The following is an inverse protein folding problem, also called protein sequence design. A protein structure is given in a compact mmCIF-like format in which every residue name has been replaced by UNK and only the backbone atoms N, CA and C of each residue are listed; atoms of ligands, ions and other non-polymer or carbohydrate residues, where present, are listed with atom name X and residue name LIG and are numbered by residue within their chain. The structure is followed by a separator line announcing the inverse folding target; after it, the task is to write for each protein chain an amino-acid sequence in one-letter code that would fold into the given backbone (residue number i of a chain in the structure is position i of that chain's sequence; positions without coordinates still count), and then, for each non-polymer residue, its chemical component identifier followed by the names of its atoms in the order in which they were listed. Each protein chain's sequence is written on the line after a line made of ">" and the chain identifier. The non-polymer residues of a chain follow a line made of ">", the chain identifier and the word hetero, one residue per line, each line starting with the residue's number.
data_IF_349095526489
#
_entry.id   IF_349095526489
#
_cell.length_a   1.000
_cell.length_b   1.000
_cell.length_c   1.000
_cell.angle_alpha   90.00
_cell.angle_beta   90.00
_cell.angle_gamma   90.00
#
_symmetry.space_group_name_H-M   'P 1'
#
loop_
_entity.id
_entity.type
_entity.pdbx_description
1 polymer ?
#
# COMPACT_ATOMS: atom_id res chain seq x y z
N UNK A 1 -14.19 -3.94 -0.10
CA UNK A 1 -13.22 -3.84 -1.04
C UNK A 1 -13.17 -3.16 -2.36
N UNK A 2 -13.93 -3.89 -3.26
CA UNK A 2 -14.08 -3.19 -4.74
C UNK A 2 -14.67 -1.59 -4.28
N UNK A 3 -15.85 -1.51 -3.78
CA UNK A 3 -16.34 -0.04 -3.55
C UNK A 3 -15.59 0.83 -2.64
N UNK A 4 -15.13 0.31 -2.23
CA UNK A 4 -13.95 1.42 -1.32
C UNK A 4 -13.04 1.87 -2.14
N UNK A 5 -11.57 0.98 -2.92
CA UNK A 5 -11.46 1.41 -3.90
C UNK A 5 -11.61 2.07 -4.83
N UNK A 6 -13.09 2.05 -5.35
CA UNK A 6 -13.62 2.95 -6.54
C UNK A 6 -14.20 4.30 -5.86
N UNK A 7 -14.96 3.97 -4.52
CA UNK A 7 -15.21 5.38 -4.03
C UNK A 7 -14.41 6.63 -3.41
N UNK A 8 -13.73 5.85 -2.53
CA UNK A 8 -12.78 6.73 -1.63
C UNK A 8 -11.92 8.22 -2.03
N UNK A 9 -12.51 8.83 -2.05
CA UNK A 9 -11.61 10.12 -2.82
C UNK A 9 -10.32 10.39 -1.45
N UNK A 10 -10.70 10.33 -0.69
CA UNK A 10 -9.36 10.99 0.44
C UNK A 10 -8.47 9.48 0.76
N UNK A 11 -8.54 8.21 0.42
CA UNK A 11 -7.71 7.48 0.80
C UNK A 11 -6.75 7.16 -0.24
N UNK A 12 -5.28 6.78 0.29
CA UNK A 12 -4.49 6.64 -0.51
C UNK A 12 -4.24 5.14 -1.14
N UNK A 13 -4.12 4.25 0.11
CA UNK A 13 -4.41 3.05 -0.53
C UNK A 13 -5.34 2.41 0.47
N UNK A 14 -5.90 0.84 0.04
CA UNK A 14 -6.73 0.35 1.13
C UNK A 14 -5.66 -1.20 1.05
N UNK A 15 -5.78 -1.30 2.47
CA UNK A 15 -4.82 -2.77 3.44
C UNK A 15 -5.99 -3.40 3.93
N UNK A 16 -5.89 -4.42 3.59
CA UNK A 16 -6.79 -6.25 4.31
C UNK A 16 -5.54 -6.57 5.00
N UNK A 17 -5.61 -6.26 5.96
CA UNK A 17 -4.83 -7.04 7.31
C UNK A 17 -5.02 -8.68 7.06
N UNK A 18 -3.76 -9.10 7.26
CA UNK A 18 -3.67 -11.07 7.02
C UNK A 18 -3.29 -11.37 8.51
N UNK A 19 -2.22 -10.49 9.20
CA UNK A 19 -1.56 -11.12 10.44
C UNK A 19 -1.39 -9.84 11.30
N UNK A 20 -1.41 -9.86 12.27
CA UNK A 20 -0.97 -8.87 13.58
C UNK A 20 -0.36 -10.14 14.09
N UNK A 21 1.28 -9.69 14.64
CA UNK A 21 1.69 -10.16 16.02
C UNK A 21 2.58 -9.09 16.54
N UNK A 22 3.80 -9.40 17.11
CA UNK A 22 4.66 -8.87 18.14
C UNK A 22 6.11 -9.38 17.54
N UNK A 23 6.71 -8.53 17.13
CA UNK A 23 8.55 -9.19 17.16
C UNK A 23 9.29 -7.89 17.47
N UNK A 24 10.49 -8.68 18.01
CA UNK A 24 11.69 -7.95 18.90
C UNK A 24 12.50 -7.50 17.57
N UNK A 25 13.16 -8.70 17.12
CA UNK A 25 13.86 -8.82 16.29
C UNK A 25 13.32 -9.65 14.74
N UNK A 26 14.28 -9.21 13.83
CA UNK A 26 13.67 -9.42 12.61
C UNK A 26 14.01 -11.47 12.23
N UNK A 27 14.47 -12.33 12.47
CA UNK A 27 14.30 -13.86 13.08
C UNK A 27 13.00 -13.93 13.70
N UNK A 28 12.20 -13.49 15.30
CA UNK A 28 11.07 -13.26 15.35
C UNK A 28 9.80 -12.81 14.04
N UNK A 29 10.13 -11.93 13.20
CA UNK A 29 9.39 -11.69 11.98
C UNK A 29 9.38 -12.61 10.82
N UNK A 30 10.86 -13.41 10.55
CA UNK A 30 10.80 -14.24 9.74
C UNK A 30 10.02 -15.42 9.98
N UNK A 31 9.83 -15.73 11.37
CA UNK A 31 9.18 -16.93 11.62
C UNK A 31 7.72 -16.36 11.77
N UNK A 32 7.07 -15.63 12.06
CA UNK A 32 5.64 -15.19 12.51
C UNK A 32 5.39 -15.52 10.72
N UNK A 33 6.08 -14.56 9.79
CA UNK A 33 5.41 -14.47 8.49
C UNK A 33 6.03 -16.04 7.56
N UNK A 34 7.02 -17.03 7.89
CA UNK A 34 6.91 -18.70 7.33
C UNK A 34 5.68 -19.04 8.18
N UNK A 35 5.11 -19.17 9.16
CA UNK A 35 4.20 -18.98 9.82
C UNK A 35 2.71 -19.37 9.41
N UNK A 36 2.33 -18.09 8.01
CA UNK A 36 1.45 -18.13 7.12
C UNK A 36 1.22 -19.00 6.29
N UNK A 37 -0.57 -19.44 6.16
CA UNK A 37 -0.69 -20.52 5.18
C UNK A 37 -0.29 -19.94 3.81
N UNK A 38 0.66 -19.88 3.06
CA UNK A 38 0.45 -18.77 1.74
C UNK A 38 -0.22 -19.08 0.65
N UNK A 39 -0.32 -20.40 0.21
CA UNK A 39 -1.50 -21.12 -0.58
C UNK A 39 -2.57 -20.45 -0.31
N UNK A 40 -3.19 -19.61 0.61
CA UNK A 40 -4.32 -18.92 0.69
C UNK A 40 -4.46 -17.87 0.22
N UNK A 41 -3.20 -16.83 -0.23
CA UNK A 41 -3.11 -16.02 -0.77
C UNK A 41 -1.94 -15.27 -1.70
N UNK A 42 -1.09 -16.17 -2.12
CA UNK A 42 -0.13 -16.60 -3.58
C UNK A 42 -0.41 -17.57 -3.92
N UNK A 43 0.01 -17.58 -5.18
CA UNK A 43 0.40 -19.08 -5.89
C UNK A 43 1.89 -19.17 -5.93
N UNK A 44 2.43 -19.98 -6.69
CA UNK A 44 4.25 -20.28 -6.70
C UNK A 44 4.19 -19.82 -8.59
N UNK A 45 3.26 -19.89 -9.24
CA UNK A 45 3.44 -19.27 -9.99
C UNK A 45 3.15 -17.99 -10.62
N UNK A 46 2.77 -17.27 -9.28
CA UNK A 46 2.66 -15.50 -9.23
C UNK A 46 3.72 -14.56 -8.76
N UNK A 47 3.58 -13.60 -9.25
CA UNK A 47 4.68 -12.37 -8.66
C UNK A 47 4.28 -11.35 -7.12
N UNK A 48 5.36 -11.73 -6.62
CA UNK A 48 4.98 -10.43 -5.27
C UNK A 48 5.68 -9.28 -5.22
N UNK A 49 5.65 -8.73 -4.37
CA UNK A 49 6.18 -7.36 -3.88
C UNK A 49 6.09 -7.28 -2.27
N UNK A 50 7.17 -7.00 -1.62
CA UNK A 50 6.43 -6.39 -0.42
C UNK A 50 7.35 -5.06 -0.03
N UNK A 51 6.24 -4.10 -0.01
CA UNK A 51 6.49 -3.03 0.77
C UNK A 51 6.65 -2.65 2.50
N UNK A 52 7.47 -2.11 2.79
CA UNK A 52 7.75 -1.83 4.52
C UNK A 52 7.91 -0.91 5.17
N UNK A 53 7.34 -0.36 6.01
CA UNK A 53 7.55 0.92 6.84
C UNK A 53 7.46 0.55 7.86
N UNK A 54 8.75 1.21 8.59
CA UNK A 54 9.27 0.71 10.08
C UNK A 54 9.30 2.35 10.69
N UNK A 55 8.45 2.22 11.95
CA UNK A 55 9.17 3.09 13.20
C UNK A 55 9.42 2.31 14.47
N UNK A 56 10.56 2.21 14.38
CA UNK A 56 11.10 1.51 15.70
C UNK A 56 12.73 1.66 15.84
N UNK A 57 13.00 1.04 17.47
CA UNK A 57 14.26 2.01 16.85
C UNK A 57 15.19 0.60 17.15
N UNK A 58 14.58 -0.65 17.24
CA UNK A 58 15.42 -1.82 16.72
C UNK A 58 15.62 -2.07 14.96
N UNK A 59 14.06 -2.01 14.57
CA UNK A 59 13.65 -2.03 13.11
C UNK A 59 14.46 -1.16 12.21
N UNK A 60 16.01 -0.65 12.08
CA UNK A 60 16.10 0.55 11.35
C UNK A 60 15.70 0.86 10.04
N UNK A 61 16.17 -0.57 9.19
CA UNK A 61 16.13 -0.33 7.59
C UNK A 61 14.48 -0.99 7.40
N UNK A 62 13.70 -0.56 6.59
CA UNK A 62 12.62 -0.92 6.12
C UNK A 62 13.00 -2.10 5.05
N UNK A 63 13.99 -1.73 4.25
CA UNK A 63 14.55 -2.68 3.29
C UNK A 63 15.01 -4.18 3.37
N UNK A 64 15.92 -4.06 4.86
CA UNK A 64 16.18 -5.47 5.49
C UNK A 64 14.84 -6.24 5.70
N UNK A 65 13.73 -5.00 6.43
CA UNK A 65 12.95 -6.44 7.00
C UNK A 65 11.70 -6.52 5.95
N UNK A 66 11.78 -5.93 4.99
CA UNK A 66 11.39 -6.30 3.02
C UNK A 66 12.08 -8.03 2.83
N UNK A 67 13.25 -7.95 2.98
CA UNK A 67 13.61 -8.94 2.41
C UNK A 67 13.74 -10.17 3.38
N UNK A 68 13.83 -9.65 4.64
CA UNK A 68 13.06 -11.32 5.93
C UNK A 68 12.02 -11.14 5.12
N UNK A 69 11.21 -10.29 5.28
CA UNK A 69 9.69 -11.37 4.78
C UNK A 69 9.05 -12.02 3.30
N UNK A 70 10.39 -11.42 2.61
CA UNK A 70 10.67 -11.97 1.50
C UNK A 70 10.71 -13.56 1.35
N UNK A 71 12.43 -13.61 2.15
CA UNK A 71 12.73 -15.12 2.19
C UNK A 71 12.08 -16.03 3.08
N UNK A 72 11.21 -15.77 4.07
CA UNK A 72 10.71 -16.22 4.56
C UNK A 72 8.95 -16.97 3.75
N UNK A 73 8.60 -15.75 2.88
CA UNK A 73 8.06 -16.29 1.56
C UNK A 73 7.99 -17.75 1.05
N UNK A 74 9.35 -17.02 0.27
CA UNK A 74 9.97 -18.13 -1.02
C UNK A 74 10.49 -19.11 0.53
N UNK A 75 10.91 -19.19 1.17
CA UNK A 75 11.49 -20.60 2.04
C UNK A 75 10.16 -21.45 2.42
N UNK A 76 9.23 -20.81 2.36
CA UNK A 76 7.35 -21.41 2.76
C UNK A 76 7.60 -22.27 1.29
N UNK A 77 7.27 -21.41 0.12
CA UNK A 77 7.47 -22.32 -1.12
C UNK A 77 8.15 -23.51 -1.55
N UNK A 78 9.27 -23.15 -0.94
CA UNK A 78 10.69 -24.07 -1.42
C UNK A 78 10.61 -25.45 -0.38
N UNK A 79 10.06 -24.96 0.78
CA UNK A 79 9.93 -26.27 1.73
C UNK A 79 9.06 -27.08 1.25
N UNK A 80 7.43 -26.34 0.94
CA UNK A 80 6.24 -27.17 0.95
C UNK A 80 6.47 -28.22 -0.78
N UNK A 81 7.03 -27.06 -1.64
CA UNK A 81 6.47 -27.28 -2.98
C UNK A 81 8.11 -27.56 -4.27
N UNK A 82 8.95 -27.17 -3.37
CA UNK A 82 10.61 -27.63 -3.97
C UNK A 82 10.75 -26.16 -4.86
N UNK A 83 9.88 -25.38 -5.26
CA UNK A 83 9.94 -24.46 -6.39
C UNK A 83 9.49 -22.82 -5.18
N UNK A 84 9.62 -22.09 -5.76
CA UNK A 84 9.89 -20.13 -5.41
C UNK A 84 9.00 -19.36 -6.30
N UNK A 85 8.06 -18.36 -5.77
CA UNK A 85 7.37 -17.61 -5.91
C UNK A 85 8.46 -16.50 -7.05
N UNK A 86 8.17 -15.69 -8.05
CA UNK A 86 9.17 -14.89 -8.60
C UNK A 86 8.73 -13.51 -7.38
N UNK A 87 9.64 -12.23 -7.69
CA UNK A 87 9.68 -11.65 -7.21
C UNK A 87 9.73 -10.06 -8.19
N UNK A 88 8.70 -9.48 -8.43
CA UNK A 88 8.46 -8.56 -9.54
C UNK A 88 8.12 -6.93 -8.56
N UNK A 89 8.91 -6.00 -8.89
CA UNK A 89 8.65 -4.77 -8.19
C UNK A 89 7.55 -4.18 -8.72
N UNK A 90 7.61 -3.87 -10.23
CA UNK A 90 6.60 -3.31 -10.96
C UNK A 90 5.83 -3.98 -11.64
N UNK A 91 4.41 -3.70 -10.95
CA UNK A 91 3.03 -4.48 -11.59
C UNK A 91 3.14 -5.65 -10.66
N UNK A 92 3.60 -6.46 -9.67
CA UNK A 92 3.26 -7.61 -9.01
C UNK A 92 1.73 -7.91 -8.76
N UNK A 93 1.39 -9.28 -9.22
CA UNK A 93 0.34 -9.89 -9.17
C UNK A 93 0.04 -9.78 -7.95
N UNK A 94 0.58 -10.01 -6.73
CA UNK A 94 0.22 -9.66 -4.99
C UNK A 94 1.22 -8.86 -4.86
N UNK A 95 0.80 -7.52 -4.26
CA UNK A 95 1.19 -6.31 -3.16
C UNK A 95 1.56 -6.75 -2.03
N UNK A 96 2.15 -6.89 -0.87
CA UNK A 96 2.51 -7.40 0.17
C UNK A 96 2.83 -5.66 1.20
N UNK A 97 1.90 -5.27 2.06
CA UNK A 97 2.49 -4.31 3.12
C UNK A 97 2.91 -4.46 4.51
N UNK A 98 4.12 -4.69 4.94
CA UNK A 98 3.95 -4.84 6.30
C UNK A 98 4.27 -3.26 7.10
N UNK A 99 3.78 -2.97 7.82
CA UNK A 99 4.37 -2.24 9.05
C UNK A 99 4.50 -2.35 10.47
N UNK A 100 5.91 -1.82 10.75
CA UNK A 100 5.81 -1.82 12.16
C UNK A 100 6.06 -0.99 12.73
N UNK A 101 5.49 -0.94 14.31
CA UNK A 101 5.71 0.50 14.80
C UNK A 101 6.04 -0.48 16.15
N UNK A 102 6.96 0.58 17.04
CA UNK A 102 8.29 -0.37 17.83
C UNK A 102 7.83 -1.99 17.32
N UNK A 103 7.10 -2.71 18.50
CA UNK A 103 7.64 -4.15 18.18
C UNK A 103 5.83 -4.57 17.74
N UNK A 104 4.70 -3.70 17.46
CA UNK A 104 3.72 -4.42 16.71
C UNK A 104 4.13 -4.33 15.57
N UNK A 105 3.83 -5.22 14.89
CA UNK A 105 3.80 -5.75 13.05
C UNK A 105 2.54 -6.27 12.83
N UNK A 106 2.22 -5.18 11.41
CA UNK A 106 0.83 -5.89 10.60
C UNK A 106 1.18 -6.00 9.43
N UNK A 107 1.25 -7.67 8.82
CA UNK A 107 0.86 -7.56 7.61
C UNK A 107 -0.26 -7.18 6.81
N UNK A 108 -0.21 -7.01 5.57
CA UNK A 108 -1.65 -6.31 5.20
C UNK A 108 -1.46 -7.19 3.36
N UNK A 109 -2.61 -7.42 2.82
CA UNK A 109 -2.20 -7.42 1.35
C UNK A 109 -2.59 -6.38 0.84
N UNK A 110 -2.16 -5.45 -0.12
CA UNK A 110 -2.68 -4.12 -0.67
C UNK A 110 -3.54 -4.73 -1.90
N UNK A 111 -5.00 -3.87 -1.89
CA UNK A 111 -6.08 -4.38 -2.94
C UNK A 111 -6.05 -3.04 -4.03
N UNK A 112 -5.28 -1.86 -3.51
CA UNK A 112 -5.15 -0.85 -4.44
C UNK A 112 -4.35 -0.90 -5.82
N UNK A 113 -2.92 -1.60 -5.02
CA UNK A 113 -2.22 -2.14 -6.15
C UNK A 113 -1.26 -0.42 -6.74
N UNK A 114 -1.74 0.16 -7.57
CA UNK A 114 -1.18 1.79 -7.42
C UNK A 114 -2.18 2.93 -6.21
N UNK A 115 -1.23 3.83 -6.17
CA UNK A 115 -1.76 4.87 -4.78
C UNK A 115 -3.10 5.44 -5.12
N UNK A 116 -3.92 5.52 -4.66
CA UNK A 116 -5.40 5.95 -4.96
C UNK A 116 -4.78 7.03 -4.62
N UNK A 117 -4.11 8.06 -5.48
CA UNK A 117 -4.37 9.36 -5.35
C UNK A 117 -3.91 9.65 -6.84
N UNK A 118 -3.49 8.57 -7.79
CA UNK A 118 -3.93 8.53 -9.39
C UNK A 118 -4.72 8.28 -10.19
N UNK A 119 -5.43 8.60 -10.44
CA UNK A 119 -6.97 8.76 -11.14
C UNK A 119 -7.04 8.58 -12.23
N UNK A 120 -5.75 8.62 -13.06
CA UNK A 120 -5.68 8.49 -14.17
C UNK A 120 -5.88 9.60 -15.50
N UNK A 121 -6.51 10.95 -14.86
CA UNK A 121 -6.95 12.02 -15.58
C UNK A 121 -5.15 13.03 -15.95
N UNK A 122 -4.31 12.95 -14.64
CA UNK A 122 -3.19 13.60 -14.99
C UNK A 122 -2.29 13.01 -15.95
N UNK A 123 -1.98 13.51 -17.43
CA UNK A 123 -1.00 13.00 -17.61
C UNK A 123 0.28 13.46 -18.29
N UNK A 124 0.00 15.03 -17.75
CA UNK A 124 1.28 15.44 -17.15
C UNK A 124 1.57 16.11 -15.78
N UNK A 125 2.83 16.12 -15.87
CA UNK A 125 3.70 16.33 -13.98
C UNK A 125 3.74 18.02 -14.63
N UNK A 126 2.98 18.95 -14.00
CA UNK A 126 3.15 20.07 -13.72
C UNK A 126 4.22 20.24 -12.72
N UNK A 127 5.22 21.59 -12.29
CA UNK A 127 5.72 21.37 -11.54
C UNK A 127 5.33 21.55 -9.81
N UNK A 128 5.44 20.17 -9.03
CA UNK A 128 4.70 20.08 -7.48
C UNK A 128 3.38 19.94 -7.44
N UNK A 129 2.67 19.17 -8.10
CA UNK A 129 1.01 19.42 -8.32
C UNK A 129 0.36 18.68 -6.92
N UNK A 130 -0.38 19.55 -6.53
CA UNK A 130 -1.41 18.87 -5.55
C UNK A 130 -2.05 17.85 -5.82
N UNK A 131 -1.73 17.01 -4.41
CA UNK A 131 -2.10 15.62 -4.51
C UNK A 131 -3.60 15.51 -4.15
N UNK A 132 -4.21 14.96 -5.38
CA UNK A 132 -5.31 14.44 -5.66
C UNK A 132 -6.46 14.02 -4.04
N UNK A 133 -5.97 13.47 -3.49
CA UNK A 133 -6.30 13.01 -2.42
C UNK A 133 -6.42 14.03 -1.18
N UNK A 134 -5.05 15.15 -1.09
CA UNK A 134 -5.72 16.21 -0.86
C UNK A 134 -6.58 17.34 -0.77
N UNK A 135 -6.70 17.78 -2.05
CA UNK A 135 -7.31 18.37 -2.74
C UNK A 135 -8.94 17.67 -2.56
N UNK A 136 -9.32 16.25 -2.87
CA UNK A 136 -10.54 16.15 -2.00
C UNK A 136 -10.92 16.30 -0.57
N UNK A 137 -10.00 16.12 0.48
CA UNK A 137 -10.07 16.44 1.51
C UNK A 137 -10.59 17.79 1.77
N UNK A 138 -9.92 18.89 1.33
CA UNK A 138 -9.92 19.98 0.87
C UNK A 138 -11.86 20.52 0.55
N UNK A 139 -12.14 19.76 -0.03
CA UNK A 139 -13.30 20.67 -0.76
C UNK A 139 -14.24 19.68 0.37
N UNK A 140 -14.35 18.28 0.74
CA UNK A 140 -14.92 18.29 2.02
C UNK A 140 -15.01 18.69 2.74
N UNK A 141 -13.69 19.31 3.25
CA UNK A 141 -13.68 20.55 4.71
C UNK A 141 -14.72 21.74 4.91
N UNK A 142 -14.47 22.25 3.10
CA UNK A 142 -15.41 23.51 2.88
C UNK A 142 -16.56 23.03 3.42
N UNK A 143 -17.69 21.71 2.99
CA UNK A 143 -19.07 21.59 2.99
C UNK A 143 -19.69 21.74 1.90
N UNK A 144 -19.08 22.00 0.69
CA UNK A 144 -19.56 22.26 -0.65
C UNK A 144 -19.90 21.15 -0.90
N UNK A 145 -21.20 21.22 -1.87
CA UNK A 145 -21.94 20.18 -2.73
C UNK A 145 -22.25 20.57 -3.30
N UNK A 146 -21.59 21.29 -3.91
CA UNK A 146 -22.01 21.75 -5.80
C UNK A 146 -23.62 22.56 -5.92
N UNK A 147 -23.46 23.14 -4.62
CA UNK A 147 -24.96 24.22 -4.58
C UNK A 147 -24.82 25.80 -5.36
N UNK A 148 -23.52 25.67 -5.26
CA UNK A 148 -23.02 27.45 -5.51
C UNK A 148 -21.64 27.11 -6.47
N UNK A 149 -21.28 28.28 -6.79
CA UNK A 149 -20.00 28.29 -7.61
C UNK A 149 -18.40 28.02 -6.50
N UNK A 150 -17.52 27.50 -7.01
CA UNK A 150 -16.78 27.00 -7.06
C UNK A 150 -15.60 27.44 -7.75
N UNK A 151 -14.58 28.55 -7.28
CA UNK A 151 -13.33 29.21 -7.62
C UNK A 151 -12.10 29.44 -6.83
N UNK A 152 -11.08 28.75 -7.72
CA UNK A 152 -10.01 28.99 -7.62
C UNK A 152 -9.58 29.29 -8.29
N UNK A 153 -8.69 30.95 -7.73
CA UNK A 153 -8.19 32.13 -8.74
C UNK A 153 -6.92 31.79 -8.84
N UNK A 154 -6.41 30.30 -8.36
CA UNK A 154 -4.72 30.22 -8.68
C UNK A 154 -5.15 28.76 -8.84
N UNK A 155 -5.72 28.03 -9.49
CA UNK A 155 -6.02 26.64 -10.06
C UNK A 155 -4.64 26.05 -10.37
N UNK A 156 -3.36 26.38 -10.93
CA UNK A 156 -2.27 25.52 -11.33
C UNK A 156 -2.81 24.47 -12.36
N UNK A 157 -2.37 23.61 -11.87
CA UNK A 157 -2.73 22.29 -12.81
C UNK A 157 -4.47 21.46 -12.48
N UNK A 158 -5.18 22.54 -12.40
CA UNK A 158 -6.58 22.57 -12.40
C UNK A 158 -7.03 21.14 -10.89
N UNK A 159 -5.76 20.73 -10.10
CA UNK A 159 -6.63 19.74 -9.60
C UNK A 159 -7.56 19.90 -8.00
N UNK A 160 -7.61 20.82 -7.63
CA UNK A 160 -9.00 21.55 -6.39
C UNK A 160 -10.30 21.18 -7.94
N UNK A 161 -9.99 22.04 -8.54
CA UNK A 161 -11.54 21.96 -9.73
C UNK A 161 -11.93 20.51 -10.37
N UNK A 162 -10.97 19.73 -10.73
CA UNK A 162 -11.63 18.61 -11.20
C UNK A 162 -11.81 17.43 -9.73
N UNK A 163 -11.55 17.59 -9.25
CA UNK A 163 -11.66 16.65 -7.19
C UNK A 163 -13.26 16.91 -6.89
N UNK A 164 -13.28 18.77 -7.43
CA UNK A 164 -14.57 18.95 -6.92
C UNK A 164 -15.54 18.44 -8.30
N UNK A 165 -15.56 18.58 -9.43
CA UNK A 165 -16.48 17.86 -10.15
C UNK A 165 -16.85 16.28 -10.31
#
# INVERSE_FOLDING_TARGET
>A
MYKANFCLRTAIRILKPIKNFTAKDADEVYNQIQAIPWEEYLDVNKTFAIDAVVFSDEFRHSKFVSYKVKDAIVDYFRDKTGKRPSVRINNPDVLLNIHIAQTTCTLSLDSSGESLHRRGYRQEAVEAPLNEVLAAGMILMTGWRGECDLIDPMCGSGTIPVEAA
#
